data_IF_406126363430
#
_entry.id   IF_406126363430
#
_cell.length_a   1.000
_cell.length_b   1.000
_cell.length_c   1.000
_cell.angle_alpha   90.00
_cell.angle_beta   90.00
_cell.angle_gamma   90.00
#
_symmetry.space_group_name_H-M   'P 1'
#
loop_
_entity.id
_entity.type
_entity.pdbx_description
1 polymer ?
#
# COMPACT_ATOMS: atom_id res chain seq x y z
N UNK A 1 -12.45 14.48 23.52
CA UNK A 1 -11.57 13.00 24.73
C UNK A 1 -10.73 12.92 23.51
N UNK A 2 -9.62 12.59 23.67
CA UNK A 2 -8.25 11.99 22.55
C UNK A 2 -7.93 10.95 22.79
N UNK A 3 -8.36 9.87 21.78
CA UNK A 3 -7.18 8.36 21.84
C UNK A 3 -5.86 8.58 21.84
N UNK A 4 -5.24 7.72 22.48
CA UNK A 4 -3.97 7.74 22.43
C UNK A 4 -3.44 6.02 22.75
N UNK A 5 -2.85 5.74 21.50
CA UNK A 5 -2.61 3.98 21.49
C UNK A 5 -1.23 3.58 22.07
N UNK A 6 -0.42 4.92 22.36
CA UNK A 6 1.33 4.83 22.27
C UNK A 6 1.51 3.97 23.69
N UNK A 7 2.49 2.77 23.38
CA UNK A 7 2.87 2.33 24.69
C UNK A 7 4.39 2.01 23.95
N UNK A 8 5.23 1.27 25.61
CA UNK A 8 7.00 1.66 25.45
C UNK A 8 7.46 0.71 24.94
N UNK A 9 6.19 -0.38 24.32
CA UNK A 9 6.96 -1.40 22.86
C UNK A 9 6.96 -0.86 21.61
N UNK A 10 6.03 0.11 21.72
CA UNK A 10 6.13 0.53 20.12
C UNK A 10 7.46 1.28 19.72
N UNK A 11 8.21 1.01 18.63
CA UNK A 11 9.57 1.99 18.32
C UNK A 11 9.00 2.75 17.19
N UNK A 12 9.75 3.41 17.53
CA UNK A 12 9.34 4.54 16.07
C UNK A 12 9.73 6.19 16.31
N UNK A 13 9.61 6.32 15.64
CA UNK A 13 9.51 8.47 15.90
C UNK A 13 8.64 8.38 15.14
N UNK A 14 7.71 8.29 13.80
CA UNK A 14 6.20 8.65 13.37
C UNK A 14 5.05 7.65 14.03
N UNK A 15 3.86 8.09 14.12
CA UNK A 15 2.65 7.61 14.64
C UNK A 15 2.60 6.47 14.26
N UNK A 16 2.89 5.97 13.02
CA UNK A 16 2.34 4.84 12.74
C UNK A 16 3.21 3.59 13.13
N UNK A 17 3.97 3.65 14.57
CA UNK A 17 4.71 2.76 15.14
C UNK A 17 4.30 1.69 15.80
N UNK A 18 2.36 2.41 16.01
CA UNK A 18 1.83 1.76 17.26
C UNK A 18 0.85 0.87 16.52
N UNK A 19 0.94 0.55 15.09
CA UNK A 19 0.72 -0.44 14.23
C UNK A 19 1.27 -1.45 13.84
N UNK A 20 2.85 -1.44 14.15
CA UNK A 20 3.80 -2.56 14.05
C UNK A 20 3.47 -4.43 14.59
N UNK A 21 2.59 -4.05 15.72
CA UNK A 21 2.13 -5.07 16.06
C UNK A 21 0.87 -5.82 15.41
N UNK A 22 0.01 -4.80 14.74
CA UNK A 22 -1.04 -5.41 13.76
C UNK A 22 -0.39 -5.96 12.75
N UNK A 23 0.91 -4.84 12.16
CA UNK A 23 0.88 -5.57 10.76
C UNK A 23 1.29 -7.01 10.70
N UNK A 24 2.33 -7.55 11.65
CA UNK A 24 2.85 -8.73 12.26
C UNK A 24 1.59 -10.31 12.29
N UNK A 25 1.11 -9.50 13.11
CA UNK A 25 -0.67 -9.75 13.41
C UNK A 25 -1.23 -10.44 12.05
N UNK A 26 -1.44 -9.58 11.28
CA UNK A 26 -2.11 -9.13 9.88
C UNK A 26 -1.68 -10.35 8.82
N UNK A 27 0.00 -10.45 8.68
CA UNK A 27 0.71 -10.76 8.03
C UNK A 27 0.11 -12.32 8.39
N UNK A 28 0.88 -13.31 9.78
CA UNK A 28 0.50 -14.33 10.12
C UNK A 28 -0.63 -15.01 10.10
N UNK A 29 -1.88 -14.07 9.74
CA UNK A 29 -3.25 -14.43 9.49
C UNK A 29 -3.81 -14.26 8.96
N UNK A 30 -3.00 -14.26 7.02
CA UNK A 30 -2.94 -14.17 6.06
C UNK A 30 -3.92 -15.11 5.37
N UNK A 31 -3.72 -16.86 5.60
CA UNK A 31 -4.58 -17.44 5.73
C UNK A 31 -4.67 -18.06 6.81
N UNK A 32 -5.53 -19.15 6.78
CA UNK A 32 -5.42 -20.39 7.97
C UNK A 32 -4.20 -20.78 7.97
N UNK A 33 -3.50 -21.37 6.73
CA UNK A 33 -1.94 -21.88 6.88
C UNK A 33 -1.11 -21.35 6.90
N UNK A 34 -1.40 -19.99 6.62
CA UNK A 34 -0.27 -19.17 5.96
C UNK A 34 1.10 -18.95 7.04
N UNK A 35 0.83 -19.47 8.42
CA UNK A 35 2.07 -19.31 9.64
C UNK A 35 2.85 -20.97 9.12
N UNK A 36 2.04 -21.58 8.73
CA UNK A 36 2.47 -22.82 8.50
C UNK A 36 3.70 -23.27 7.14
N UNK A 37 3.01 -22.42 6.35
CA UNK A 37 3.58 -21.93 5.14
C UNK A 37 4.81 -21.24 4.98
N UNK A 38 4.61 -20.05 5.75
CA UNK A 38 5.82 -19.42 6.35
C UNK A 38 7.17 -19.70 6.37
N UNK A 39 6.64 -20.69 7.67
CA UNK A 39 7.46 -21.40 8.56
C UNK A 39 8.19 -22.78 8.09
N UNK A 40 7.61 -23.14 7.18
CA UNK A 40 8.46 -24.26 6.11
C UNK A 40 9.00 -23.28 5.03
N UNK A 41 8.80 -22.21 4.39
CA UNK A 41 10.04 -21.23 3.36
C UNK A 41 10.90 -20.99 4.02
N UNK A 42 10.99 -20.60 5.87
CA UNK A 42 11.93 -20.34 6.37
C UNK A 42 13.00 -21.86 6.45
N UNK A 43 12.34 -22.82 7.01
CA UNK A 43 13.29 -23.85 6.55
C UNK A 43 13.66 -24.49 4.84
N UNK A 44 12.95 -24.52 4.68
CA UNK A 44 13.09 -25.07 3.32
C UNK A 44 14.16 -24.23 2.36
N UNK A 45 13.66 -22.70 2.34
CA UNK A 45 13.62 -21.67 1.36
C UNK A 45 14.97 -20.61 1.99
N UNK A 46 15.05 -20.68 3.00
CA UNK A 46 15.94 -19.67 4.27
C UNK A 46 15.31 -18.58 4.20
N UNK A 47 14.08 -18.15 4.07
CA UNK A 47 13.62 -16.60 4.65
C UNK A 47 13.83 -16.22 6.51
N UNK A 48 13.95 -15.45 6.64
CA UNK A 48 14.58 -14.58 8.06
C UNK A 48 12.87 -14.95 8.70
N UNK A 49 13.22 -15.31 9.91
CA UNK A 49 11.94 -15.62 10.94
C UNK A 49 11.72 -13.78 11.09
N UNK A 50 12.47 -13.05 11.27
CA UNK A 50 12.38 -11.95 11.60
C UNK A 50 11.99 -10.83 10.43
N UNK A 51 11.06 -10.10 10.35
CA UNK A 51 10.80 -8.62 9.36
C UNK A 51 11.74 -7.18 9.78
N UNK A 52 12.34 -6.93 9.36
CA UNK A 52 13.71 -6.15 9.90
C UNK A 52 12.89 -4.80 9.42
N UNK A 53 12.67 -3.65 11.08
CA UNK A 53 12.09 -2.85 10.73
C UNK A 53 13.37 -1.61 11.12
N UNK A 54 12.93 -0.73 9.81
CA UNK A 54 14.05 0.75 10.17
C UNK A 54 13.78 1.65 10.46
N UNK A 55 13.92 2.10 11.36
CA UNK A 55 13.57 3.38 12.56
C UNK A 55 13.99 4.53 11.80
N UNK A 56 13.30 5.57 11.26
CA UNK A 56 14.37 6.98 10.58
C UNK A 56 14.40 7.90 11.38
N UNK A 57 15.65 8.04 12.45
CA UNK A 57 15.97 9.12 13.63
C UNK A 57 15.97 10.48 13.27
N UNK A 58 16.21 11.08 12.45
CA UNK A 58 15.93 12.50 12.10
C UNK A 58 16.00 13.28 10.71
N UNK A 59 15.40 14.47 10.64
CA UNK A 59 15.26 15.06 9.49
C UNK A 59 16.81 15.17 8.83
N UNK A 60 17.98 15.32 9.57
CA UNK A 60 18.95 15.19 9.39
C UNK A 60 19.70 14.02 9.48
N UNK A 61 19.31 12.70 9.14
CA UNK A 61 19.45 11.52 8.90
C UNK A 61 18.75 10.14 8.55
N UNK A 62 17.75 11.47 7.83
CA UNK A 62 16.50 10.32 7.91
C UNK A 62 16.26 9.63 6.38
N UNK A 63 16.39 8.85 6.16
CA UNK A 63 16.03 8.31 4.51
C UNK A 63 14.95 8.95 3.97
N UNK A 64 14.68 9.02 2.98
CA UNK A 64 13.35 9.17 2.13
C UNK A 64 12.15 7.83 1.97
N UNK A 65 11.42 8.14 1.76
CA UNK A 65 10.74 6.42 1.72
C UNK A 65 11.45 5.92 0.71
N UNK A 66 11.63 4.36 1.09
CA UNK A 66 11.65 3.18 0.47
C UNK A 66 10.92 2.03 0.33
N UNK A 67 10.41 1.73 -0.75
CA UNK A 67 9.61 0.50 -0.37
C UNK A 67 10.19 -0.32 0.37
N UNK A 68 8.84 -1.77 0.83
CA UNK A 68 9.52 -2.75 1.24
C UNK A 68 10.37 -3.39 0.21
N UNK A 69 11.06 -4.37 0.63
CA UNK A 69 12.15 -5.38 -0.24
C UNK A 69 12.73 -6.27 0.16
N UNK A 70 13.03 -7.63 0.01
CA UNK A 70 13.85 -8.67 0.38
C UNK A 70 15.30 -8.64 0.06
N UNK A 71 15.74 -8.48 0.92
CA UNK A 71 17.52 -8.59 0.81
C UNK A 71 18.00 -10.36 0.02
N UNK A 72 17.92 -10.81 -1.37
CA UNK A 72 18.26 -11.89 -1.97
C UNK A 72 18.90 -12.76 -1.25
N UNK A 73 20.30 -12.08 -0.69
CA UNK A 73 21.32 -12.66 -0.22
C UNK A 73 20.90 -13.42 1.09
N UNK A 74 20.16 -12.47 2.19
CA UNK A 74 19.75 -13.04 3.45
C UNK A 74 18.45 -13.55 3.99
N UNK A 75 17.68 -12.96 2.42
CA UNK A 75 16.21 -13.55 2.67
C UNK A 75 15.23 -13.02 3.53
N UNK A 76 16.04 -11.50 3.98
CA UNK A 76 15.19 -10.75 5.28
C UNK A 76 13.87 -10.12 4.34
N UNK A 77 13.32 -10.11 5.10
CA UNK A 77 11.78 -8.70 4.67
C UNK A 77 12.15 -7.38 5.30
N UNK A 78 12.61 -6.57 4.47
CA UNK A 78 12.81 -5.10 5.38
C UNK A 78 11.85 -4.13 4.79
N UNK A 79 11.56 -3.45 6.15
CA UNK A 79 10.23 -2.14 5.92
C UNK A 79 10.70 -1.16 6.67
N UNK A 80 10.29 -0.23 5.94
CA UNK A 80 10.90 1.40 6.44
C UNK A 80 9.68 2.16 7.01
N UNK A 81 10.15 2.50 8.62
CA UNK A 81 8.73 3.71 9.50
C UNK A 81 8.43 4.82 8.25
N UNK A 82 9.28 5.52 7.07
CA UNK A 82 9.12 5.97 6.66
C UNK A 82 7.42 5.62 5.28
N UNK A 83 8.18 4.23 5.01
CA UNK A 83 7.24 3.66 3.91
C UNK A 83 5.69 3.92 4.55
N UNK A 84 5.90 2.90 5.81
CA UNK A 84 4.52 2.71 6.09
C UNK A 84 3.71 3.98 6.89
N UNK A 85 4.22 5.35 7.52
CA UNK A 85 4.04 6.27 7.66
C UNK A 85 3.21 7.07 6.35
N UNK A 86 3.87 6.82 5.08
CA UNK A 86 3.73 7.14 3.75
C UNK A 86 2.16 6.96 3.18
N UNK A 87 1.81 5.05 3.04
CA UNK A 87 1.60 4.32 2.62
C UNK A 87 0.01 4.67 3.81
N UNK A 88 0.08 4.77 5.28
CA UNK A 88 -1.08 5.14 5.50
C UNK A 88 -1.05 6.26 5.53
N UNK A 89 -0.45 7.50 4.94
CA UNK A 89 -1.41 9.00 4.52
C UNK A 89 -2.30 8.16 3.30
N UNK A 90 -1.61 7.96 2.49
CA UNK A 90 -2.10 7.89 1.26
C UNK A 90 -3.58 7.25 1.55
N UNK A 91 -3.25 5.90 2.22
CA UNK A 91 -4.78 5.40 2.50
C UNK A 91 -6.06 6.58 3.49
N UNK A 92 -5.73 7.32 4.26
CA UNK A 92 -6.70 7.97 5.04
C UNK A 92 -7.19 8.85 3.48
N UNK A 93 -6.43 8.89 3.06
CA UNK A 93 -6.57 10.29 2.07
C UNK A 93 -7.68 9.79 0.74
N UNK A 94 -7.01 8.50 0.29
CA UNK A 94 -7.70 8.07 -0.83
C UNK A 94 -9.44 7.34 -0.19
N UNK A 95 -9.49 6.83 1.23
CA UNK A 95 -10.47 6.72 2.06
C UNK A 95 -11.28 8.01 1.92
N UNK A 96 -11.17 9.03 2.64
CA UNK A 96 -11.72 10.29 2.68
C UNK A 96 -12.22 10.86 1.54
N UNK A 97 -11.58 10.55 0.07
CA UNK A 97 -11.86 10.90 -0.80
C UNK A 97 -13.07 10.44 -1.62
N UNK A 98 -12.62 9.21 -1.81
CA UNK A 98 -13.63 7.99 -2.10
C UNK A 98 -15.11 8.34 -1.32
N UNK A 99 -15.02 8.30 0.37
CA UNK A 99 -16.64 8.39 0.66
C UNK A 99 -16.98 10.14 0.79
N UNK A 100 -16.17 10.88 0.26
CA UNK A 100 -16.88 12.32 -0.57
C UNK A 100 -17.00 12.00 -1.61
N UNK A 101 -16.85 11.38 -2.49
CA UNK A 101 -17.24 11.28 -4.07
C UNK A 101 -18.41 10.01 -4.04
N UNK A 102 -18.64 8.82 -3.01
CA UNK A 102 -19.49 8.12 -2.98
C UNK A 102 -20.93 9.44 -2.09
N UNK A 103 -20.75 9.71 -1.49
CA UNK A 103 -21.63 11.02 -0.52
C UNK A 103 -22.01 11.91 -1.54
N UNK A 104 -21.33 12.25 -2.42
CA UNK A 104 -21.59 13.68 -3.08
C UNK A 104 -21.55 14.79 -2.47
N UNK A 105 -20.43 14.96 -1.55
CA UNK A 105 -19.69 15.84 -0.88
C UNK A 105 -18.23 16.75 -1.34
N UNK A 106 -17.90 15.68 -2.57
CA UNK A 106 -16.79 16.43 -2.75
C UNK A 106 -16.34 17.41 -3.03
N UNK A 107 -17.35 18.35 -3.70
CA UNK A 107 -17.25 19.88 -4.07
C UNK A 107 -17.80 20.51 -2.87
N UNK A 108 -17.73 19.81 -1.45
CA UNK A 108 -18.25 21.19 -0.82
C UNK A 108 -16.91 21.27 0.11
N UNK A 109 -16.88 22.99 0.52
CA UNK A 109 -16.13 23.06 1.59
C UNK A 109 -15.60 22.11 3.13
N UNK A 110 -15.28 21.11 3.04
CA UNK A 110 -15.75 20.15 4.05
C UNK A 110 -13.81 20.07 5.05
N UNK A 111 -14.22 20.17 6.22
CA UNK A 111 -12.84 20.01 7.18
C UNK A 111 -12.01 18.45 6.55
N UNK A 112 -13.06 17.73 6.60
CA UNK A 112 -12.51 16.37 6.39
C UNK A 112 -11.30 16.49 4.57
N UNK A 113 -11.96 16.64 3.75
CA UNK A 113 -11.08 17.39 2.42
C UNK A 113 -9.55 17.87 2.80
N UNK A 114 -9.90 18.74 3.92
CA UNK A 114 -8.48 19.48 4.29
C UNK A 114 -7.49 18.63 4.84
N UNK A 115 -7.79 17.33 5.29
CA UNK A 115 -7.49 16.88 6.00
C UNK A 115 -6.57 15.79 5.62
N UNK A 116 -7.76 15.49 4.25
CA UNK A 116 -7.17 14.42 3.18
C UNK A 116 -6.20 15.24 2.52
N UNK A 117 -6.36 16.18 1.48
CA UNK A 117 -5.16 17.16 1.36
C UNK A 117 -4.01 17.35 1.61
N UNK A 118 -4.17 17.76 3.32
CA UNK A 118 -3.14 18.55 4.22
C UNK A 118 -1.84 16.37 4.57
N UNK A 119 -2.93 15.57 4.66
CA UNK A 119 -2.12 14.17 5.08
C UNK A 119 -1.42 13.76 3.72
N UNK A 120 -2.17 13.87 2.44
CA UNK A 120 -1.77 13.66 1.45
C UNK A 120 -0.37 14.29 0.98
N UNK A 121 -0.41 15.93 1.36
CA UNK A 121 1.13 16.67 0.76
C UNK A 121 2.09 16.28 2.11
N UNK A 122 1.46 15.97 3.39
CA UNK A 122 2.94 15.05 3.79
C UNK A 122 3.27 13.80 3.49
N UNK A 123 2.17 12.69 2.90
CA UNK A 123 2.72 11.41 2.24
C UNK A 123 3.82 11.50 1.38
N UNK A 124 3.55 12.93 0.43
CA UNK A 124 4.02 13.18 -0.69
C UNK A 124 5.56 13.62 -0.59
N UNK A 125 5.59 14.89 0.42
CA UNK A 125 6.97 15.10 1.39
C UNK A 125 8.32 14.18 1.84
N UNK A 126 7.03 13.08 2.11
CA UNK A 126 8.21 11.48 2.53
C UNK A 126 8.94 11.15 1.37
N UNK A 127 8.43 11.53 0.04
CA UNK A 127 8.74 10.76 -0.95
C UNK A 127 10.26 11.37 -1.23
N UNK A 128 10.27 13.35 -0.89
CA UNK A 128 11.50 13.74 -0.82
C UNK A 128 12.52 13.46 0.34
N UNK A 129 11.98 13.32 1.20
CA UNK A 129 12.81 12.85 2.58
C UNK A 129 12.06 12.78 3.59
N UNK A 130 13.01 12.88 4.95
CA UNK A 130 12.26 12.62 6.21
C UNK A 130 11.31 13.89 6.50
N UNK A 131 10.46 13.99 6.64
CA UNK A 131 9.65 15.21 7.69
C UNK A 131 9.04 14.30 8.88
N UNK A 132 9.40 15.33 10.68
CA UNK A 132 8.18 14.95 11.32
C UNK A 132 6.58 15.01 10.75
N UNK A 133 5.87 13.77 11.52
CA UNK A 133 4.25 13.88 11.26
C UNK A 133 3.96 15.05 12.21
N UNK A 134 3.36 15.89 11.92
CA UNK A 134 2.52 16.98 12.68
C UNK A 134 1.26 16.09 13.40
N UNK A 135 1.23 15.18 14.54
CA UNK A 135 0.50 14.48 15.44
C UNK A 135 -0.29 15.38 15.70
N UNK A 136 -0.55 16.28 16.20
CA UNK A 136 -1.27 17.48 17.03
C UNK A 136 -2.41 17.91 16.08
N UNK A 137 -2.02 18.04 14.96
CA UNK A 137 -3.52 18.67 13.60
C UNK A 137 -3.14 17.94 12.72
N UNK A 138 -2.60 16.97 12.58
CA UNK A 138 -2.84 15.99 11.52
C UNK A 138 -3.59 14.65 11.85
N UNK A 139 -4.53 13.81 11.16
CA UNK A 139 -5.45 12.73 11.12
C UNK A 139 -3.83 11.52 11.44
N UNK A 140 -3.91 10.86 12.94
CA UNK A 140 -2.80 9.80 12.63
C UNK A 140 -3.04 8.64 13.41
N UNK A 141 -2.43 7.55 13.45
CA UNK A 141 -3.12 6.20 14.08
C UNK A 141 -2.76 6.37 15.82
N UNK A 142 -2.08 7.03 16.04
CA UNK A 142 -1.64 7.11 17.43
C UNK A 142 -2.57 7.91 18.36
N UNK A 143 -2.86 9.16 18.15
CA UNK A 143 -3.13 10.34 18.51
C UNK A 143 -4.28 10.74 17.72
N UNK A 144 -5.45 10.70 18.37
CA UNK A 144 -6.72 11.51 17.23
C UNK A 144 -7.81 11.79 18.26
N UNK A 145 -8.74 12.86 18.55
CA UNK A 145 -10.12 12.78 19.32
C UNK A 145 -11.09 11.46 18.01
N UNK A 146 -11.45 11.48 19.47
CA UNK A 146 -12.65 10.28 19.24
C UNK A 146 -13.78 10.63 17.82
N UNK A 147 -14.28 11.65 17.43
CA UNK A 147 -14.85 12.54 16.68
C UNK A 147 -14.64 11.85 14.98
N UNK A 148 -13.33 11.57 15.30
CA UNK A 148 -12.48 10.97 14.28
C UNK A 148 -12.21 9.90 13.93
N UNK A 149 -12.65 9.06 15.44
CA UNK A 149 -12.10 7.51 15.86
C UNK A 149 -12.77 6.29 14.48
N UNK A 150 -13.84 6.91 14.13
CA UNK A 150 -14.30 5.81 12.57
C UNK A 150 -13.71 5.97 11.72
N UNK A 151 -13.23 7.01 11.16
CA UNK A 151 -12.43 7.02 9.74
C UNK A 151 -11.25 6.52 10.36
N UNK A 152 -10.38 6.84 10.96
CA UNK A 152 -8.80 6.93 11.74
C UNK A 152 -9.18 4.86 11.79
N UNK A 153 -9.88 4.32 12.49
CA UNK A 153 -9.89 2.65 12.33
C UNK A 153 -10.53 2.45 10.95
N UNK A 154 -10.97 2.66 10.26
CA UNK A 154 -11.38 2.29 9.27
C UNK A 154 -9.74 2.20 8.25
N UNK A 155 -9.11 3.64 8.13
CA UNK A 155 -8.18 3.84 7.62
C UNK A 155 -6.99 3.08 8.32
N UNK A 156 -6.98 2.58 9.51
CA UNK A 156 -6.42 1.34 9.91
C UNK A 156 -6.43 0.00 9.25
N UNK A 157 -7.50 -0.15 9.71
CA UNK A 157 -8.26 -1.71 8.52
C UNK A 157 -7.57 -1.54 7.42
N UNK A 158 -7.85 -0.28 6.53
CA UNK A 158 -7.49 -0.28 4.97
C UNK A 158 -6.11 -1.05 4.49
N UNK A 159 -5.22 0.02 5.68
CA UNK A 159 -3.81 -0.14 5.60
C UNK A 159 -3.35 -0.75 6.01
N UNK A 160 -3.71 -1.64 6.76
CA UNK A 160 -3.31 -3.28 6.78
C UNK A 160 -3.47 -4.37 6.15
N UNK A 161 -4.54 -4.19 5.36
CA UNK A 161 -5.25 -5.00 4.00
C UNK A 161 -3.92 -4.42 2.97
N UNK A 162 -3.78 -3.36 3.05
CA UNK A 162 -3.24 -2.89 1.47
C UNK A 162 -1.75 -3.34 2.05
N UNK A 163 -1.05 -3.36 3.28
CA UNK A 163 0.44 -3.63 3.42
C UNK A 163 0.93 -4.41 3.50
N UNK A 164 -0.36 -5.84 3.76
CA UNK A 164 -0.22 -6.71 4.46
C UNK A 164 -0.40 -7.29 3.11
N UNK A 165 -0.74 -7.21 1.95
CA UNK A 165 -0.45 -7.38 0.49
C UNK A 165 0.84 -7.13 -0.07
N UNK A 166 1.78 -6.46 0.19
CA UNK A 166 2.97 -5.71 -0.31
C UNK A 166 3.88 -6.79 0.58
N UNK A 167 3.77 -7.23 2.00
CA UNK A 167 4.36 -8.19 2.50
C UNK A 167 4.59 -9.01 1.85
N UNK A 168 2.94 -10.28 1.32
CA UNK A 168 2.79 -10.99 0.78
C UNK A 168 3.38 -11.04 -0.86
N UNK A 169 3.94 -9.86 -1.53
CA UNK A 169 4.54 -9.88 -2.68
C UNK A 169 6.08 -10.08 -2.19
N UNK A 170 6.48 -9.45 -1.20
CA UNK A 170 8.08 -9.80 -0.81
C UNK A 170 8.41 -10.70 -0.15
N UNK A 171 6.89 -11.65 0.33
CA UNK A 171 7.33 -13.08 0.58
C UNK A 171 7.76 -13.68 -0.80
N UNK A 172 6.46 -13.46 -1.30
CA UNK A 172 6.42 -14.38 -2.63
C UNK A 172 8.10 -14.58 -3.60
N UNK A 173 8.57 -12.86 -3.58
CA UNK A 173 10.11 -12.79 -3.79
C UNK A 173 10.66 -14.55 -3.48
N UNK A 174 10.33 -14.86 -2.21
CA UNK A 174 11.34 -15.61 -1.27
C UNK A 174 11.01 -17.47 -1.60
N UNK A 175 9.33 -17.30 -1.25
CA UNK A 175 8.85 -18.53 -1.88
C UNK A 175 8.82 -19.20 -3.30
N UNK A 176 8.72 -18.40 -3.96
CA UNK A 176 9.14 -18.43 -5.08
C UNK A 176 10.56 -19.07 -5.94
N UNK A 177 11.24 -18.58 -5.03
CA UNK A 177 12.22 -18.66 -5.23
C UNK A 177 13.58 -17.86 -6.38
N UNK A 178 12.96 -17.04 -6.33
CA UNK A 178 13.17 -15.55 -6.84
C UNK A 178 14.94 -15.05 -6.47
N UNK A 179 14.46 -15.17 -5.39
CA UNK A 179 15.78 -14.59 -4.33
C UNK A 179 16.69 -15.91 -4.77
N UNK A 180 16.59 -16.69 -5.45
CA UNK A 180 17.49 -18.26 -5.21
C UNK A 180 18.16 -17.74 -6.51
N UNK A 181 17.41 -17.60 -7.74
CA UNK A 181 17.84 -17.36 -9.02
C UNK A 181 18.69 -15.94 -8.97
N UNK A 182 18.53 -14.98 -8.46
CA UNK A 182 19.27 -13.92 -7.91
C UNK A 182 20.37 -14.10 -7.87
N UNK A 183 20.92 -14.80 -6.73
CA UNK A 183 21.87 -15.41 -6.74
C UNK A 183 22.87 -15.87 -7.26
N UNK A 184 21.90 -17.42 -7.60
CA UNK A 184 22.96 -18.23 -8.42
C UNK A 184 23.28 -18.03 -10.29
N UNK A 185 22.44 -16.62 -10.41
CA UNK A 185 23.01 -15.93 -11.51
C UNK A 185 23.98 -14.39 -11.27
N UNK A 186 24.19 -14.28 -9.66
CA UNK A 186 24.74 -12.83 -9.32
C UNK A 186 24.62 -12.03 -9.78
N UNK A 187 23.62 -12.06 -9.81
CA UNK A 187 22.41 -10.74 -10.36
C UNK A 187 22.11 -10.30 -11.57
N UNK A 188 22.97 -11.01 -12.80
CA UNK A 188 22.70 -11.48 -13.76
C UNK A 188 21.44 -11.51 -14.59
N UNK A 189 20.22 -11.06 -14.44
CA UNK A 189 19.01 -11.22 -14.47
C UNK A 189 18.50 -10.52 -15.87
N UNK A 190 18.17 -10.91 -16.83
CA UNK A 190 17.04 -9.80 -17.93
C UNK A 190 16.23 -9.00 -17.50
N UNK A 191 16.12 -8.66 -18.18
CA UNK A 191 14.47 -7.36 -17.89
C UNK A 191 13.31 -8.14 -18.26
N UNK A 192 13.38 -9.05 -18.97
CA UNK A 192 12.13 -10.15 -18.91
C UNK A 192 11.91 -10.77 -17.49
N UNK A 193 13.19 -11.76 -16.96
CA UNK A 193 12.69 -12.08 -15.90
C UNK A 193 12.56 -11.45 -14.89
N UNK A 194 13.13 -10.12 -14.72
CA UNK A 194 12.96 -9.18 -13.66
C UNK A 194 11.35 -8.96 -13.69
N UNK A 195 11.20 -8.63 -14.89
CA UNK A 195 8.93 -8.41 -15.05
C UNK A 195 8.43 -9.61 -14.62
N UNK A 196 8.78 -10.75 -15.29
CA UNK A 196 8.27 -12.52 -15.08
C UNK A 196 8.18 -12.39 -13.52
N UNK A 197 9.26 -12.06 -12.65
CA UNK A 197 9.49 -12.67 -11.17
C UNK A 197 8.31 -11.65 -10.63
N UNK A 198 8.55 -10.21 -10.78
CA UNK A 198 7.28 -9.32 -10.63
C UNK A 198 5.93 -9.63 -10.89
N UNK A 199 5.64 -9.93 -11.88
CA UNK A 199 4.48 -10.86 -12.28
C UNK A 199 3.93 -11.70 -11.00
N UNK A 200 4.78 -13.12 -11.11
CA UNK A 200 4.75 -14.22 -10.58
C UNK A 200 4.66 -13.60 -8.65
N UNK A 201 5.48 -12.94 -8.24
CA UNK A 201 5.23 -12.40 -7.01
C UNK A 201 3.98 -11.55 -6.68
N UNK A 202 3.42 -10.69 -7.53
CA UNK A 202 2.09 -10.37 -7.69
C UNK A 202 1.19 -11.45 -7.57
N UNK A 203 1.10 -12.36 -8.63
CA UNK A 203 -0.04 -13.30 -8.54
C UNK A 203 -0.08 -14.15 -7.26
N UNK A 204 0.96 -14.81 -6.84
CA UNK A 204 1.05 -15.43 -5.93
C UNK A 204 0.47 -14.66 -4.31
N UNK A 205 0.74 -13.35 -4.21
CA UNK A 205 0.06 -12.38 -3.50
C UNK A 205 -1.37 -12.21 -3.59
N UNK A 206 -2.04 -12.57 -4.97
CA UNK A 206 -3.36 -12.35 -5.10
C UNK A 206 -3.53 -13.78 -4.58
N UNK A 207 -3.54 -15.30 -5.17
CA UNK A 207 -3.70 -16.45 -4.68
C UNK A 207 -3.79 -16.24 -2.99
N UNK A 208 -2.55 -15.89 -2.45
CA UNK A 208 -3.13 -16.10 -0.77
C UNK A 208 -4.05 -15.13 -0.33
N UNK A 209 -4.48 -13.90 -0.91
CA UNK A 209 -5.10 -13.10 -0.50
C UNK A 209 -6.80 -13.98 -0.89
N UNK A 210 -6.58 -14.45 -2.02
CA UNK A 210 -8.16 -15.25 -2.39
C UNK A 210 -8.72 -16.37 -1.47
N UNK A 211 -7.43 -17.21 -1.05
CA UNK A 211 -7.63 -18.46 0.10
C UNK A 211 -7.66 -17.88 1.11
N UNK A 212 -7.73 -16.46 1.68
CA UNK A 212 -8.38 -15.69 2.60
C UNK A 212 -9.32 -15.05 3.27
N UNK A 213 -9.80 -14.98 1.84
CA UNK A 213 -11.10 -13.80 1.96
C UNK A 213 -12.45 -14.52 2.54
N UNK A 214 -12.75 -14.07 3.40
CA UNK A 214 -14.35 -14.54 4.03
C UNK A 214 -15.33 -13.25 4.08
N UNK A 215 -16.28 -13.14 3.84
CA UNK A 215 -17.09 -12.57 3.62
C UNK A 215 -17.20 -11.07 4.76
N UNK A 216 -16.74 -10.87 5.88
CA UNK A 216 -16.38 -10.08 6.92
C UNK A 216 -14.89 -9.25 6.31
N UNK A 217 -14.08 -9.86 5.45
CA UNK A 217 -13.32 -9.27 5.18
C UNK A 217 -13.03 -8.69 4.07
N UNK A 218 -13.95 -9.42 3.02
CA UNK A 218 -13.48 -8.99 1.50
C UNK A 218 -13.55 -7.63 1.13
N UNK A 219 -14.75 -6.89 1.92
CA UNK A 219 -14.67 -5.31 1.10
C UNK A 219 -13.24 -4.57 1.50
N UNK A 220 -12.89 -4.81 2.96
CA UNK A 220 -11.33 -3.89 3.47
C UNK A 220 -9.99 -4.96 2.23
N UNK A 221 -10.18 -6.09 1.94
CA UNK A 221 -8.79 -6.38 1.45
C UNK A 221 -9.15 -5.96 -0.17
N UNK A 222 -10.09 -5.91 -0.86
CA UNK A 222 -10.36 -5.18 -1.92
C UNK A 222 -9.72 -3.33 -1.99
N UNK A 223 -10.53 -3.40 -0.84
CA UNK A 223 -9.99 -1.49 -1.00
C UNK A 223 -8.57 -1.01 -0.70
N UNK A 224 -7.60 -2.16 0.59
CA UNK A 224 -6.92 -2.10 0.89
C UNK A 224 -5.82 -2.25 -0.57
N UNK A 225 -6.32 -3.67 -1.13
CA UNK A 225 -5.22 -3.27 -1.78
C UNK A 225 -5.11 -2.70 -2.81
N UNK A 226 -6.36 -2.04 -3.70
CA UNK A 226 -6.38 -1.12 -4.26
C UNK A 226 -5.53 0.15 -4.01
N UNK A 227 -5.78 0.26 -2.78
CA UNK A 227 -5.04 1.68 -2.33
C UNK A 227 -3.56 1.63 -1.89
N UNK A 228 -2.98 0.26 -2.33
CA UNK A 228 -1.84 -0.03 -2.01
C UNK A 228 -0.96 -0.23 -3.45
N UNK A 229 -1.55 -0.87 -4.07
CA UNK A 229 -0.97 -0.86 -5.66
C UNK A 229 -1.53 1.02 -6.21
N UNK A 230 -2.42 1.75 -6.25
CA UNK A 230 -2.78 2.98 -6.40
C UNK A 230 -1.70 3.89 -5.63
N UNK A 231 -1.06 3.55 -4.70
CA UNK A 231 0.13 4.50 -3.80
C UNK A 231 1.76 3.93 -4.76
N UNK A 232 1.50 3.50 -5.50
CA UNK A 232 2.63 3.29 -6.38
C UNK A 232 3.13 4.19 -6.94
N UNK A 233 1.79 4.99 -7.79
CA UNK A 233 1.68 5.58 -8.89
C UNK A 233 2.51 7.13 -8.33
N UNK A 234 2.70 7.52 -7.05
CA UNK A 234 2.56 8.76 -6.84
C UNK A 234 4.71 8.57 -6.54
N UNK A 235 4.79 7.60 -6.72
CA UNK A 235 6.34 7.50 -7.00
C UNK A 235 6.95 8.41 -8.19
N UNK A 236 6.80 8.35 -9.20
CA UNK A 236 6.82 8.89 -10.52
C UNK A 236 5.96 9.62 -11.22
N UNK A 237 6.58 10.15 -11.96
CA UNK A 237 5.73 11.32 -12.84
C UNK A 237 4.95 10.80 -14.29
N UNK A 238 5.97 9.43 -14.23
CA UNK A 238 5.55 8.74 -15.70
C UNK A 238 5.18 7.21 -14.89
N UNK A 239 3.59 6.87 -15.39
CA UNK A 239 3.32 5.42 -15.04
C UNK A 239 4.07 4.48 -15.60
N UNK A 240 4.33 4.42 -17.06
CA UNK A 240 5.37 3.72 -17.30
C UNK A 240 6.84 3.36 -17.05
N UNK A 241 7.11 1.95 -17.07
CA UNK A 241 8.42 1.55 -16.61
C UNK A 241 9.11 0.47 -17.00
N UNK A 242 10.31 0.57 -16.81
CA UNK A 242 10.95 -0.25 -18.25
C UNK A 242 11.52 -1.98 -17.23
N UNK A 243 10.91 -2.04 -16.00
CA UNK A 243 11.05 -3.08 -15.36
C UNK A 243 10.42 -3.79 -14.07
N UNK A 244 9.41 -3.04 -13.85
CA UNK A 244 8.07 -3.19 -13.70
C UNK A 244 7.00 -3.30 -14.33
N UNK A 245 6.01 -4.07 -14.36
CA UNK A 245 4.57 -3.58 -15.11
C UNK A 245 4.06 -2.68 -14.56
N UNK A 246 3.07 -1.55 -15.25
CA UNK A 246 2.88 0.02 -14.89
C UNK A 246 1.93 -0.27 -13.78
N UNK A 247 2.29 0.96 -13.10
CA UNK A 247 1.16 0.66 -11.64
C UNK A 247 -0.37 0.37 -11.87
N UNK A 248 -0.53 0.87 -12.99
CA UNK A 248 -2.11 1.05 -13.39
C UNK A 248 -1.96 -0.27 -14.25
N UNK A 249 -1.51 -1.51 -14.65
CA UNK A 249 -1.65 -2.74 -14.99
C UNK A 249 -1.30 -3.35 -13.78
N UNK A 250 -0.54 -3.22 -12.86
CA UNK A 250 -0.87 -4.24 -11.34
C UNK A 250 -1.98 -4.12 -10.79
N UNK A 251 -2.43 -2.55 -10.67
CA UNK A 251 -3.74 -1.98 -10.22
C UNK A 251 -4.77 -3.13 -10.97
N UNK A 252 -5.01 -2.88 -12.21
CA UNK A 252 -5.97 -3.70 -12.92
C UNK A 252 -5.98 -5.40 -13.03
N UNK A 253 -4.43 -5.80 -13.05
CA UNK A 253 -4.84 -7.50 -13.12
C UNK A 253 -5.16 -7.64 -11.72
N UNK A 254 -4.27 -7.13 -10.94
CA UNK A 254 -5.35 -7.63 -9.21
C UNK A 254 -6.48 -7.52 -8.96
N UNK A 255 -7.15 -6.67 -9.23
CA UNK A 255 -8.65 -6.48 -9.35
C UNK A 255 -9.51 -7.41 -10.01
N UNK A 256 -8.87 -7.46 -11.65
CA UNK A 256 -9.72 -8.76 -12.24
C UNK A 256 -9.28 -10.08 -11.33
N UNK A 257 -8.37 -10.39 -11.10
CA UNK A 257 -8.06 -11.90 -10.74
C UNK A 257 -8.73 -11.96 -9.14
N UNK A 258 -8.93 -10.85 -8.18
CA UNK A 258 -9.93 -10.81 -7.27
C UNK A 258 -11.34 -10.83 -7.29
N UNK A 259 -11.95 -10.78 -8.83
CA UNK A 259 -12.58 -11.08 -9.62
C UNK A 259 -13.80 -9.66 -9.08
N UNK A 260 -13.73 -8.41 -9.13
CA UNK A 260 -14.15 -7.45 -8.34
C UNK A 260 -15.56 -7.37 -9.33
N UNK A 261 -16.10 -7.15 -8.67
CA UNK A 261 -17.78 -5.98 -9.79
C UNK A 261 -16.78 -5.24 -10.64
N UNK A 262 -17.21 -4.86 -11.59
CA UNK A 262 -16.95 -3.83 -12.45
C UNK A 262 -17.63 -2.45 -11.69
N UNK A 263 -18.58 -2.19 -11.09
CA UNK A 263 -18.94 -1.22 -10.26
C UNK A 263 -18.55 -0.58 -8.99
N UNK A 264 -17.59 -1.86 -8.28
CA UNK A 264 -17.11 -1.68 -7.05
C UNK A 264 -16.23 -1.24 -6.48
N UNK A 265 -16.52 -0.32 -5.14
CA UNK A 265 -15.69 0.52 -5.19
C UNK A 265 -13.77 0.50 -5.19
N UNK A 266 -13.94 -0.85 -4.98
CA UNK A 266 -12.14 -1.00 -5.30
C UNK A 266 -11.66 0.01 -6.72
N UNK A 267 -12.20 -0.01 -7.89
CA UNK A 267 -12.46 0.60 -9.06
C UNK A 267 -12.44 2.51 -8.80
N UNK A 268 -13.45 2.67 -7.71
CA UNK A 268 -13.21 3.78 -7.81
C UNK A 268 -12.31 4.03 -6.59
N UNK A 269 -11.75 3.88 -5.83
CA UNK A 269 -10.73 3.96 -5.29
C UNK A 269 -9.18 4.14 -6.11
N UNK A 270 -8.98 3.05 -7.12
CA UNK A 270 -8.06 3.30 -8.05
C UNK A 270 -8.45 5.13 -9.23
N UNK A 271 -9.50 5.06 -9.69
CA UNK A 271 -9.83 6.01 -9.95
C UNK A 271 -9.45 7.61 -9.41
N UNK A 272 -10.00 7.61 -7.79
CA UNK A 272 -9.25 8.65 -7.73
C UNK A 272 -7.70 8.72 -7.32
N UNK A 273 -7.06 7.90 -6.78
CA UNK A 273 -5.85 7.74 -7.03
C UNK A 273 -5.20 8.30 -8.29
N UNK A 274 -6.14 7.94 -9.16
CA UNK A 274 -5.61 8.74 -10.71
C UNK A 274 -5.55 10.26 -10.67
N UNK A 275 -7.05 10.79 -10.35
CA UNK A 275 -7.25 12.20 -10.09
C UNK A 275 -5.99 12.90 -9.50
N UNK A 276 -5.74 12.02 -8.03
CA UNK A 276 -5.19 12.92 -7.34
C UNK A 276 -3.23 12.63 -7.80
N UNK A 277 -3.13 11.61 -8.31
CA UNK A 277 -1.89 11.60 -9.58
C UNK A 277 -1.94 12.81 -10.40
N UNK A 278 -2.72 12.60 -10.80
CA UNK A 278 -2.74 13.76 -12.37
C UNK A 278 -2.44 15.18 -11.87
N UNK A 279 -3.38 15.78 -10.51
CA UNK A 279 -3.47 16.71 -9.79
C UNK A 279 -1.41 17.25 -9.47
N UNK A 280 -0.69 16.60 -8.91
CA UNK A 280 0.29 16.17 -8.35
C UNK A 280 1.38 16.51 -9.43
N UNK A 281 1.15 15.61 -10.70
CA UNK A 281 1.96 16.20 -11.73
C UNK A 281 1.75 17.07 -12.84
N UNK A 282 0.72 17.66 -12.41
CA UNK A 282 -0.12 19.16 -13.24
C UNK A 282 -0.06 18.37 -14.98
N UNK A 283 -0.99 17.19 -14.61
CA UNK A 283 -1.15 16.55 -16.30
C UNK A 283 -2.92 16.57 -16.05
N UNK A 284 -3.14 17.18 -17.25
CA UNK A 284 -4.57 17.08 -17.58
C UNK A 284 -5.76 15.63 -18.28
N UNK A 285 -6.65 15.05 -17.56
CA UNK A 285 -7.15 14.06 -17.67
C UNK A 285 -8.34 14.23 -18.32
N UNK A 286 -8.82 13.61 -19.10
CA UNK A 286 -10.69 14.11 -19.71
C UNK A 286 -11.47 12.79 -18.73
N UNK A 287 -12.16 13.29 -18.15
CA UNK A 287 -12.95 12.56 -17.28
C UNK A 287 -14.35 12.55 -17.99
N UNK A 288 -14.49 11.20 -18.20
CA UNK A 288 -15.79 10.75 -18.99
C UNK A 288 -17.02 10.01 -18.07
N UNK A 289 -18.25 10.57 -18.69
CA UNK A 289 -19.23 9.42 -18.08
C UNK A 289 -18.95 8.32 -18.80
N UNK A 290 -19.19 7.00 -17.61
CA UNK A 290 -19.05 5.78 -17.73
C UNK A 290 -20.04 5.03 -17.12
N UNK A 291 -20.54 3.78 -17.53
CA UNK A 291 -21.40 2.59 -17.22
C UNK A 291 -20.87 1.98 -16.18
N UNK A 292 -19.46 1.91 -15.54
CA UNK A 292 -19.05 1.50 -14.39
C UNK A 292 -17.67 1.95 -13.82
N UNK A 293 -17.35 1.78 -12.82
CA UNK A 293 -16.15 2.36 -12.74
C UNK A 293 -14.96 2.18 -13.09
N UNK A 294 -15.22 0.44 -13.31
CA UNK A 294 -13.78 -0.42 -13.75
C UNK A 294 -13.61 0.35 -15.41
N UNK A 295 -14.35 0.81 -16.02
CA UNK A 295 -14.72 1.29 -17.30
C UNK A 295 -14.10 2.70 -17.38
N UNK A 296 -14.19 3.54 -16.12
CA UNK A 296 -14.00 4.62 -16.21
C UNK A 296 -12.13 4.80 -15.91
N UNK A 297 -11.91 3.90 -14.83
CA UNK A 297 -10.66 3.92 -14.87
C UNK A 297 -9.32 3.10 -16.14
N UNK A 298 -10.14 2.07 -17.07
CA UNK A 298 -9.70 1.86 -18.14
C UNK A 298 -9.52 3.10 -19.52
N UNK A 299 -10.49 3.63 -19.27
CA UNK A 299 -10.46 4.77 -19.76
C UNK A 299 -9.41 6.06 -19.53
N UNK A 300 -9.12 6.22 -18.00
CA UNK A 300 -8.34 7.19 -17.84
C UNK A 300 -6.98 6.73 -17.84
N UNK A 301 -6.98 5.26 -17.95
CA UNK A 301 -5.18 5.10 -17.88
C UNK A 301 -4.73 4.71 -18.96
N UNK A 302 -5.65 4.76 -20.24
CA UNK A 302 -5.53 4.88 -21.52
C UNK A 302 -4.70 6.23 -22.06
N UNK A 303 -4.93 7.02 -21.02
CA UNK A 303 -4.50 8.38 -21.77
C UNK A 303 -3.00 8.45 -20.92
N UNK A 304 -2.65 7.62 -19.76
CA UNK A 304 -1.31 7.77 -19.14
C UNK A 304 -0.17 6.88 -20.41
N UNK A 305 -0.78 6.33 -21.33
CA UNK A 305 0.46 5.81 -22.58
C UNK A 305 1.24 7.08 -23.51
#
# INVERSE_FOLDING_TARGET
MKVNHYNRSHKGYLPIRVLQHNIIAQFENTTSNFLNDTLETVRSKGLKTEITYTINISSQKGEKVKGPFVYSSSKEINIHETFLAYLWCVTFSLYIYTDLILSGKLEDDNEKKKWADKTFDYALSLIDGYHDWDKNNLPNPEVYDLNLAADIEKTNELFLYGFNFILCHEYSHVDLGHCKSYESSNGFLTVLEKMEFEQQADANAVRLFSEGIYLNNEAATKYGVSIALSSLLFFKSKVSNKIHPDSDLRIMNALNEFQVDDNDTAWLIACAALGLWSTNYSVELAWEEKSTFKSLFESISHQLD
#
